data_IF_242610163990
#
_entry.id   IF_242610163990
#
_cell.length_a   1.000
_cell.length_b   1.000
_cell.length_c   1.000
_cell.angle_alpha   90.00
_cell.angle_beta   90.00
_cell.angle_gamma   90.00
#
_symmetry.space_group_name_H-M   'P 1'
#
loop_
_entity.id
_entity.type
_entity.pdbx_description
1 polymer ?
#
# COMPACT_ATOMS: atom_id res chain seq x y z
N UNK A 1 7.78 5.23 21.78
CA UNK A 1 6.96 6.17 22.14
C UNK A 1 6.05 6.61 21.37
N UNK A 2 4.82 7.22 21.83
CA UNK A 2 4.05 7.50 20.85
C UNK A 2 4.24 8.85 20.10
N UNK A 3 3.98 8.99 18.49
CA UNK A 3 4.18 10.08 18.29
C UNK A 3 2.93 10.93 19.29
N UNK A 4 3.17 12.19 19.31
CA UNK A 4 2.19 13.50 19.65
C UNK A 4 1.51 14.10 18.61
N UNK A 5 -0.16 14.42 18.73
CA UNK A 5 -0.78 14.47 17.79
C UNK A 5 -1.08 16.22 18.04
N UNK A 6 -0.81 16.92 17.24
CA UNK A 6 -1.71 18.58 17.46
C UNK A 6 -2.60 18.82 16.24
N UNK A 7 -3.73 19.52 16.57
CA UNK A 7 -4.75 19.60 15.60
C UNK A 7 -4.79 21.11 15.81
N UNK A 8 -4.50 21.69 14.11
CA UNK A 8 -4.70 23.17 13.97
C UNK A 8 -6.26 23.61 13.81
N UNK A 9 -6.28 24.86 13.76
CA UNK A 9 -7.44 25.29 13.59
C UNK A 9 -8.32 25.29 12.55
N UNK A 10 -7.59 24.82 11.62
CA UNK A 10 -8.17 24.57 9.79
C UNK A 10 -8.36 22.71 10.06
N UNK A 11 -8.40 22.17 10.83
CA UNK A 11 -8.47 20.74 10.89
C UNK A 11 -7.14 19.89 10.41
N UNK A 12 -5.93 20.27 10.55
CA UNK A 12 -5.12 19.99 9.49
C UNK A 12 -4.00 18.86 11.10
N UNK A 13 -3.97 17.70 11.05
CA UNK A 13 -3.63 17.11 12.29
C UNK A 13 -1.61 16.88 11.79
N UNK A 14 -1.15 16.86 12.88
CA UNK A 14 0.01 16.99 13.05
C UNK A 14 0.85 15.90 13.89
N UNK A 15 1.51 15.26 13.24
CA UNK A 15 1.89 13.99 14.22
C UNK A 15 3.74 14.02 14.48
N UNK A 16 4.46 13.84 15.85
CA UNK A 16 5.50 14.37 15.96
C UNK A 16 6.41 13.05 16.71
N UNK A 17 7.61 12.22 15.92
CA UNK A 17 8.30 11.89 16.91
C UNK A 17 9.54 11.94 16.75
N UNK A 18 9.72 12.73 17.98
CA UNK A 18 11.31 13.13 18.16
C UNK A 18 12.46 11.84 18.59
N UNK A 19 13.30 12.03 17.46
CA UNK A 19 14.62 10.85 18.02
C UNK A 19 15.55 11.48 18.15
N UNK A 20 16.41 12.16 19.02
CA UNK A 20 17.28 13.23 19.32
C UNK A 20 18.83 12.56 19.36
N UNK A 21 18.66 11.19 19.05
CA UNK A 21 19.93 10.50 18.76
C UNK A 21 20.54 9.89 17.57
N UNK A 22 19.25 10.70 16.43
CA UNK A 22 20.23 10.80 15.02
C UNK A 22 20.23 11.72 14.42
N UNK A 23 20.82 11.90 13.28
CA UNK A 23 21.21 13.24 12.73
C UNK A 23 20.24 13.84 11.68
N UNK A 24 19.29 12.44 11.32
CA UNK A 24 18.30 12.84 9.84
C UNK A 24 17.08 13.06 10.80
N UNK A 25 16.19 13.75 10.00
CA UNK A 25 14.63 13.83 9.72
C UNK A 25 14.08 13.24 8.49
N UNK A 26 12.63 12.57 8.81
CA UNK A 26 12.10 12.61 7.81
C UNK A 26 10.83 13.25 7.77
N UNK A 27 10.00 13.98 7.30
CA UNK A 27 8.91 14.72 6.64
C UNK A 27 8.17 14.44 5.92
N UNK A 28 6.56 13.77 5.98
CA UNK A 28 6.11 13.47 5.22
C UNK A 28 4.72 14.04 5.42
N UNK A 29 4.06 14.36 4.15
CA UNK A 29 2.44 14.83 3.86
C UNK A 29 1.34 13.49 3.36
N UNK A 30 0.69 13.15 4.11
CA UNK A 30 -0.49 12.28 4.11
C UNK A 30 -1.58 12.98 3.13
N UNK A 31 -2.26 12.81 2.33
CA UNK A 31 -3.54 13.13 2.04
C UNK A 31 -4.56 11.43 1.70
N UNK A 32 -5.44 11.81 2.85
CA UNK A 32 -6.57 10.68 2.57
C UNK A 32 -7.17 11.02 1.51
N UNK A 33 -6.34 10.72 -0.05
CA UNK A 33 -6.99 10.27 -1.42
C UNK A 33 -6.58 9.20 -2.38
N UNK A 34 -6.73 8.50 -2.86
CA UNK A 34 -5.90 7.63 -3.70
C UNK A 34 -6.40 7.14 -4.91
N UNK A 35 -6.47 5.92 -5.78
CA UNK A 35 -7.07 5.32 -6.69
C UNK A 35 -8.48 5.20 -6.37
N UNK A 36 -9.03 4.52 -5.10
CA UNK A 36 -10.57 4.45 -5.20
C UNK A 36 -11.10 5.69 -4.80
N UNK A 37 -10.55 6.82 -4.78
CA UNK A 37 -11.71 8.28 -4.81
C UNK A 37 -11.95 8.76 -5.78
N UNK A 38 -11.34 7.89 -6.82
CA UNK A 38 -11.49 8.33 -8.29
C UNK A 38 -13.06 7.67 -8.83
N UNK A 39 -13.52 8.86 -9.82
CA UNK A 39 -14.78 8.16 -10.69
C UNK A 39 -14.33 7.58 -11.89
N UNK A 40 -15.03 6.62 -12.06
CA UNK A 40 -14.43 5.70 -13.35
C UNK A 40 -13.72 6.80 -15.06
N UNK A 41 -14.30 7.82 -15.20
CA UNK A 41 -13.71 9.13 -15.97
C UNK A 41 -12.50 10.05 -15.05
N UNK A 42 -11.40 9.47 -13.96
CA UNK A 42 -10.81 9.94 -13.27
C UNK A 42 -9.55 9.24 -13.38
N UNK A 43 -9.85 7.60 -13.80
CA UNK A 43 -8.98 6.88 -12.58
C UNK A 43 -7.66 6.90 -13.44
N UNK A 44 -6.62 7.12 -12.49
CA UNK A 44 -4.89 6.93 -12.77
C UNK A 44 -4.87 8.49 -12.61
N UNK A 45 -5.43 9.44 -12.01
CA UNK A 45 -5.58 10.90 -11.59
C UNK A 45 -4.74 11.20 -10.74
N UNK A 46 -4.90 10.72 -9.36
CA UNK A 46 -4.32 10.70 -8.24
C UNK A 46 -2.74 10.29 -8.51
N UNK A 47 -2.22 9.12 -9.36
CA UNK A 47 -0.95 9.20 -9.45
C UNK A 47 -0.55 10.22 -10.72
N UNK A 48 -1.16 10.63 -12.17
CA UNK A 48 -0.90 12.07 -12.81
C UNK A 48 -0.48 13.11 -11.65
N UNK A 49 -1.24 13.20 -10.64
CA UNK A 49 -1.23 14.67 -9.94
C UNK A 49 0.02 14.30 -8.85
N UNK A 50 0.38 13.41 -8.49
CA UNK A 50 1.52 12.68 -7.71
C UNK A 50 2.66 13.24 -8.07
N UNK A 51 3.16 12.53 -9.92
CA UNK A 51 3.93 12.73 -10.59
C UNK A 51 3.66 14.49 -10.89
N UNK A 52 2.44 15.56 -11.41
CA UNK A 52 2.99 16.99 -11.83
C UNK A 52 3.18 17.38 -10.60
N UNK A 53 2.94 17.41 -9.03
CA UNK A 53 3.35 17.89 -7.84
C UNK A 53 4.88 18.63 -7.93
N UNK A 54 5.58 17.80 -8.70
CA UNK A 54 7.06 18.27 -8.78
C UNK A 54 7.48 18.55 -10.23
N UNK A 55 6.61 19.04 -10.85
CA UNK A 55 6.60 19.45 -12.36
C UNK A 55 6.85 21.38 -12.36
N UNK A 56 6.40 22.04 -11.19
CA UNK A 56 6.71 22.95 -10.75
C UNK A 56 5.33 24.14 -10.34
N UNK A 57 5.81 24.53 -9.67
CA UNK A 57 5.11 26.06 -8.61
C UNK A 57 5.27 26.97 -8.77
N UNK A 58 4.30 28.27 -8.27
CA UNK A 58 4.53 29.60 -8.42
C UNK A 58 5.41 30.40 -8.41
N UNK A 59 6.87 29.19 -7.42
CA UNK A 59 7.90 29.75 -6.86
C UNK A 59 9.39 29.36 -7.27
N UNK A 60 8.73 28.17 -8.16
CA UNK A 60 9.97 26.89 -8.58
C UNK A 60 9.39 26.19 -9.21
N UNK A 61 10.43 26.12 -10.81
CA UNK A 61 10.14 25.21 -11.71
C UNK A 61 10.39 23.59 -11.37
N UNK A 62 10.38 22.59 -12.31
CA UNK A 62 10.82 21.28 -12.26
C UNK A 62 12.09 21.03 -11.31
N UNK A 63 13.28 22.00 -12.51
CA UNK A 63 14.80 21.44 -11.52
C UNK A 63 14.65 22.35 -10.17
N UNK A 64 14.22 23.43 -9.89
CA UNK A 64 14.69 24.41 -9.02
C UNK A 64 13.83 23.53 -7.82
N UNK A 65 12.93 22.44 -7.58
CA UNK A 65 11.98 21.85 -6.72
C UNK A 65 13.37 20.39 -6.52
N UNK A 66 14.08 19.81 -7.25
CA UNK A 66 15.00 19.33 -7.72
C UNK A 66 16.12 19.51 -6.83
N UNK A 67 17.00 20.22 -7.68
CA UNK A 67 18.06 21.17 -6.87
C UNK A 67 18.21 21.63 -5.71
N UNK A 68 17.22 22.26 -4.81
CA UNK A 68 16.90 22.68 -3.72
C UNK A 68 16.75 22.20 -2.21
N UNK A 69 16.51 20.22 -2.75
CA UNK A 69 16.83 19.43 -1.87
C UNK A 69 18.06 18.71 -2.48
N UNK A 70 18.33 17.81 -3.68
CA UNK A 70 19.62 17.63 -3.61
C UNK A 70 20.49 18.46 -3.35
N UNK A 71 20.90 19.37 -2.81
CA UNK A 71 21.70 20.61 -2.75
C UNK A 71 22.61 20.59 -1.04
N UNK A 72 21.32 20.36 -0.60
CA UNK A 72 21.54 19.73 1.26
C UNK A 72 21.79 17.76 1.33
N UNK A 73 22.22 17.38 0.75
CA UNK A 73 21.77 16.06 0.77
C UNK A 73 20.79 15.50 0.50
N UNK A 74 19.50 16.35 0.47
CA UNK A 74 18.02 15.44 0.75
C UNK A 74 17.71 15.02 -0.30
N UNK A 75 16.39 13.68 0.01
CA UNK A 75 15.58 12.92 -1.09
C UNK A 75 14.27 13.29 -0.88
N UNK A 76 13.86 13.47 -1.86
CA UNK A 76 11.87 14.22 -1.54
C UNK A 76 11.64 12.69 -2.79
N UNK A 77 10.12 12.44 -2.26
CA UNK A 77 9.57 11.40 -3.16
C UNK A 77 7.97 11.54 -2.82
N UNK A 78 7.35 10.46 -3.80
CA UNK A 78 6.01 10.44 -2.93
C UNK A 78 5.74 9.15 -3.79
N UNK A 79 4.52 8.58 -3.17
CA UNK A 79 4.37 7.45 -3.56
C UNK A 79 2.27 7.60 -3.79
N UNK A 80 1.37 6.87 -4.99
CA UNK A 80 -0.03 6.49 -4.36
C UNK A 80 -0.42 5.32 -4.56
N UNK A 81 -1.05 5.24 -3.14
CA UNK A 81 -1.75 3.85 -3.51
C UNK A 81 -3.32 3.89 -3.74
N UNK A 82 -4.16 2.89 -3.22
CA UNK A 82 -5.50 2.80 -3.29
C UNK A 82 -6.12 3.96 -2.33
N UNK A 83 -5.82 4.04 -1.23
CA UNK A 83 -6.81 4.88 -0.41
C UNK A 83 -5.62 6.10 0.07
N UNK A 84 -4.72 6.32 -0.55
CA UNK A 84 -3.94 7.51 0.13
C UNK A 84 -3.36 7.91 -0.43
N UNK A 85 -2.44 9.47 -0.84
CA UNK A 85 -1.26 9.38 -1.40
C UNK A 85 -0.49 10.34 0.01
N UNK A 86 1.55 10.42 -0.52
CA UNK A 86 2.03 10.60 0.52
C UNK A 86 3.47 11.34 -0.22
N UNK A 87 3.25 12.22 0.29
CA UNK A 87 4.47 12.52 0.12
C UNK A 87 5.68 13.27 1.27
N UNK A 88 6.71 13.00 0.58
CA UNK A 88 7.77 13.10 1.61
C UNK A 88 9.22 13.45 1.67
N UNK A 89 10.32 14.12 2.47
CA UNK A 89 11.68 15.00 2.17
C UNK A 89 11.81 13.77 3.51
N UNK A 90 13.21 13.43 3.13
CA UNK A 90 14.62 13.09 4.17
C UNK A 90 15.81 13.89 4.22
N UNK A 91 15.68 14.13 5.04
CA UNK A 91 16.99 15.53 4.98
C UNK A 91 17.85 15.38 6.64
N UNK A 92 19.02 15.76 6.39
CA UNK A 92 19.20 16.65 7.79
C UNK A 92 18.27 17.20 8.57
N UNK A 93 18.63 17.40 9.69
CA UNK A 93 18.10 17.97 10.95
C UNK A 93 17.88 19.19 10.97
N UNK A 94 18.98 19.86 10.58
CA UNK A 94 18.96 21.37 10.23
C UNK A 94 18.26 21.65 9.18
N UNK A 95 17.91 20.98 8.09
CA UNK A 95 17.39 21.11 7.04
C UNK A 95 15.94 20.88 6.91
N UNK A 96 15.44 20.65 7.82
CA UNK A 96 13.88 20.24 8.19
C UNK A 96 12.90 20.95 7.62
N UNK A 97 13.07 22.74 8.06
CA UNK A 97 12.49 23.52 7.39
C UNK A 97 12.64 23.88 5.93
N UNK A 98 13.39 23.60 5.34
CA UNK A 98 13.91 23.65 3.70
C UNK A 98 12.73 22.69 3.33
N UNK A 99 12.75 21.45 4.05
CA UNK A 99 11.77 20.23 3.56
C UNK A 99 10.25 20.38 3.44
N UNK A 100 10.14 20.68 4.59
CA UNK A 100 8.65 20.95 5.22
C UNK A 100 8.18 22.27 3.90
N UNK A 101 8.64 23.59 3.47
CA UNK A 101 8.66 24.70 2.80
C UNK A 101 8.26 24.34 1.31
N UNK A 102 9.09 23.06 0.96
CA UNK A 102 9.03 22.66 -0.53
C UNK A 102 7.26 21.06 -0.76
N UNK A 103 7.43 21.26 0.17
CA UNK A 103 6.05 19.96 0.57
C UNK A 103 4.86 20.92 0.38
N UNK A 104 4.94 21.71 1.45
CA UNK A 104 3.88 22.97 1.20
C UNK A 104 3.75 23.83 0.06
N UNK A 105 5.25 24.11 -0.94
CA UNK A 105 4.68 24.69 -1.95
C UNK A 105 4.38 23.74 -2.89
N UNK A 106 4.73 22.17 -3.05
CA UNK A 106 4.11 21.19 -4.24
C UNK A 106 2.66 21.11 -3.95
N UNK A 107 1.96 20.85 -2.99
CA UNK A 107 0.99 20.47 -2.86
C UNK A 107 -0.08 21.76 -2.67
N UNK A 108 0.12 23.14 -2.91
CA UNK A 108 -1.05 24.11 -2.22
C UNK A 108 -0.52 25.15 -3.73
N UNK A 109 0.99 25.35 -4.32
CA UNK A 109 0.94 26.07 -5.43
C UNK A 109 1.43 25.40 -6.93
N UNK A 110 0.81 24.01 -7.08
CA UNK A 110 1.69 23.15 -8.25
C UNK A 110 0.42 24.25 -9.97
N UNK A 111 1.39 24.43 -10.40
CA UNK A 111 0.98 25.32 -11.49
C UNK A 111 -0.03 24.00 -12.97
N UNK A 112 1.01 23.23 -12.94
CA UNK A 112 0.32 22.10 -13.94
C UNK A 112 0.64 22.53 -15.45
N UNK A 113 1.62 23.01 -15.51
CA UNK A 113 2.07 23.61 -16.98
C UNK A 113 2.09 22.69 -18.07
N UNK A 114 1.25 23.25 -18.78
CA UNK A 114 0.84 22.08 -20.33
C UNK A 114 1.77 21.75 -20.54
N UNK A 115 3.12 22.11 -21.14
CA UNK A 115 3.75 21.28 -21.40
C UNK A 115 4.99 20.20 -20.51
N UNK A 116 4.75 20.62 -19.41
CA UNK A 116 5.23 19.52 -18.51
C UNK A 116 4.48 18.12 -18.26
N UNK A 117 2.67 18.52 -18.45
CA UNK A 117 2.14 18.02 -18.58
C UNK A 117 1.38 16.72 -19.44
N UNK A 118 2.21 16.89 -20.94
CA UNK A 118 2.42 16.42 -22.11
C UNK A 118 3.25 15.39 -21.28
N UNK A 119 4.71 15.86 -21.41
CA UNK A 119 5.90 15.00 -20.95
C UNK A 119 5.33 13.97 -20.03
N UNK A 120 5.31 14.12 -18.78
CA UNK A 120 5.04 13.57 -17.79
C UNK A 120 3.25 12.15 -18.59
N UNK A 121 2.45 12.67 -19.04
CA UNK A 121 1.69 12.13 -19.84
C UNK A 121 2.44 10.40 -20.53
N UNK A 122 3.28 11.32 -21.16
CA UNK A 122 4.35 10.17 -21.83
C UNK A 122 5.29 9.24 -20.80
N UNK A 123 5.61 9.95 -20.09
CA UNK A 123 6.10 8.88 -18.62
C UNK A 123 5.37 7.74 -18.16
N UNK A 124 4.06 8.27 -18.11
CA UNK A 124 3.21 7.34 -17.30
C UNK A 124 2.19 6.60 -17.93
N UNK A 125 2.57 6.71 -19.42
CA UNK A 125 2.19 5.74 -20.75
C UNK A 125 2.85 4.76 -20.87
N UNK A 126 4.52 5.07 -20.66
CA UNK A 126 5.59 4.36 -20.10
C UNK A 126 5.31 3.25 -19.17
N UNK A 127 5.12 3.52 -17.99
CA UNK A 127 4.92 2.83 -16.88
C UNK A 127 3.69 2.03 -16.67
N UNK A 128 2.93 2.59 -17.71
CA UNK A 128 1.63 1.40 -18.48
C UNK A 128 2.10 0.19 -18.59
N UNK A 129 2.97 0.52 -19.72
CA UNK A 129 3.74 -0.33 -20.70
C UNK A 129 4.60 -1.39 -19.80
N UNK A 130 5.42 -0.45 -19.02
CA UNK A 130 6.11 -1.85 -17.90
C UNK A 130 5.34 -2.49 -17.07
N UNK A 131 4.40 -2.28 -16.75
CA UNK A 131 3.49 -3.07 -15.81
C UNK A 131 3.10 -3.62 -16.51
N UNK A 132 2.62 -3.61 -17.80
CA UNK A 132 1.59 -4.89 -18.72
C UNK A 132 3.18 -5.24 -19.03
N UNK A 133 3.95 -5.20 -19.41
CA UNK A 133 4.91 -6.24 -19.78
C UNK A 133 6.13 -6.53 -18.82
N UNK A 134 5.68 -6.87 -17.44
CA UNK A 134 5.79 -7.34 -15.86
C UNK A 134 4.95 -7.80 -15.41
N UNK A 135 5.06 -9.23 -15.75
CA UNK A 135 3.94 -10.36 -15.50
C UNK A 135 3.87 -10.72 -14.24
N UNK A 136 5.00 -10.46 -13.18
CA UNK A 136 4.70 -10.83 -11.57
C UNK A 136 4.54 -9.23 -11.46
N UNK A 137 4.10 -8.28 -11.69
CA UNK A 137 3.68 -7.23 -11.23
C UNK A 137 1.67 -6.68 -12.19
N UNK A 138 1.84 -7.20 -13.24
CA UNK A 138 0.29 -6.97 -14.04
C UNK A 138 -0.27 -7.85 -13.51
N UNK A 139 0.14 -9.20 -12.65
CA UNK A 139 -0.87 -10.14 -11.81
C UNK A 139 -1.42 -9.57 -10.62
N UNK A 140 -0.68 -8.93 -10.10
CA UNK A 140 -1.93 -7.93 -9.01
C UNK A 140 -2.65 -7.18 -9.32
N UNK A 141 -3.01 -6.55 -10.44
CA UNK A 141 -4.14 -5.92 -11.12
C UNK A 141 -4.79 -6.51 -11.53
N UNK A 142 -5.01 -7.75 -11.93
CA UNK A 142 -5.78 -8.31 -12.32
C UNK A 142 -6.60 -9.40 -11.49
N UNK A 143 -5.32 -9.96 -10.46
CA UNK A 143 -6.25 -10.07 -8.80
C UNK A 143 -6.94 -9.24 -8.38
N UNK A 144 -7.03 -7.80 -8.73
CA UNK A 144 -7.51 -6.97 -7.79
C UNK A 144 -8.90 -6.36 -8.22
N UNK A 145 -9.12 -6.87 -10.16
CA UNK A 145 -9.97 -6.68 -11.04
C UNK A 145 -11.26 -7.48 -10.56
N UNK A 146 -10.62 -9.00 -10.18
CA UNK A 146 -10.96 -10.05 -10.32
C UNK A 146 -11.74 -9.99 -8.55
N UNK A 147 -11.19 -9.33 -7.71
CA UNK A 147 -12.03 -9.46 -6.31
C UNK A 147 -12.72 -8.69 -5.97
N UNK A 148 -12.55 -7.21 -7.21
CA UNK A 148 -13.42 -6.04 -6.68
C UNK A 148 -14.06 -5.62 -8.23
N UNK A 149 -14.45 -6.52 -9.30
CA UNK A 149 -15.08 -6.30 -10.28
C UNK A 149 -15.93 -4.65 -10.08
N UNK A 150 -15.74 -4.09 -11.17
CA UNK A 150 -16.47 -2.55 -11.04
C UNK A 150 -16.16 -1.72 -10.57
N UNK A 151 -15.28 -2.28 -9.15
CA UNK A 151 -15.34 -1.31 -8.43
C UNK A 151 -13.79 -0.43 -8.20
N UNK A 152 -14.01 0.81 -7.37
CA UNK A 152 -13.05 1.83 -7.38
C UNK A 152 -11.78 1.29 -6.91
N UNK A 153 -11.97 0.49 -5.77
CA UNK A 153 -10.72 -0.24 -5.39
C UNK A 153 -10.17 -1.62 -6.20
N UNK A 154 -10.66 -2.34 -7.45
CA UNK A 154 -10.22 -2.75 -8.37
C UNK A 154 -9.54 -2.18 -9.13
N UNK A 155 -9.56 -1.09 -9.26
CA UNK A 155 -9.07 -0.28 -10.90
C UNK A 155 -7.80 -0.16 -10.63
N UNK A 156 -6.66 -0.45 -11.57
CA UNK A 156 -5.58 -0.13 -11.45
C UNK A 156 -4.96 1.38 -11.02
N UNK A 157 -4.03 1.43 -10.47
CA UNK A 157 -3.28 2.81 -9.75
C UNK A 157 -3.12 3.80 -11.13
N UNK A 158 -2.09 2.96 -11.60
CA UNK A 158 -1.77 4.08 -12.76
C UNK A 158 -2.98 4.63 -13.81
N UNK A 159 -3.77 4.24 -13.76
CA UNK A 159 -5.33 4.41 -14.95
C UNK A 159 -5.12 3.61 -16.27
N UNK A 160 -5.92 3.75 -16.93
CA UNK A 160 -5.81 3.56 -18.68
C UNK A 160 -5.17 4.38 -19.38
N UNK A 161 -4.19 4.05 -20.45
CA UNK A 161 -3.90 4.90 -21.80
C UNK A 161 -4.68 5.76 -22.17
N UNK A 162 -6.15 5.52 -22.52
CA UNK A 162 -6.85 6.28 -23.07
C UNK A 162 -7.28 7.63 -21.92
N UNK A 163 -7.39 7.46 -20.24
CA UNK A 163 -8.02 8.10 -20.10
C UNK A 163 -6.16 8.99 -19.23
N UNK A 164 -5.30 8.04 -19.46
CA UNK A 164 -3.91 8.96 -19.26
C UNK A 164 -3.76 10.34 -20.46
N UNK A 165 -4.64 9.92 -21.19
CA UNK A 165 -4.20 10.85 -22.76
C UNK A 165 -5.54 11.64 -22.52
N UNK A 166 -6.58 11.77 -21.98
CA UNK A 166 -7.48 12.84 -21.84
C UNK A 166 -7.59 13.83 -20.51
N UNK A 167 -6.51 13.71 -19.80
CA UNK A 167 -6.63 14.51 -18.78
C UNK A 167 -5.69 15.79 -19.03
N UNK A 168 -6.71 16.57 -18.36
CA UNK A 168 -6.07 17.81 -18.40
C UNK A 168 -5.69 18.71 -17.49
N UNK A 169 -4.82 20.13 -17.55
CA UNK A 169 -4.75 20.76 -16.33
C UNK A 169 -6.20 21.25 -15.30
N UNK A 170 -7.28 21.70 -16.05
CA UNK A 170 -7.94 21.76 -15.19
C UNK A 170 -8.75 20.52 -14.11
N UNK A 171 -8.75 19.60 -14.51
CA UNK A 171 -9.09 17.78 -14.04
C UNK A 171 -7.64 18.00 -13.07
N UNK A 172 -6.94 18.40 -13.11
CA UNK A 172 -5.56 17.92 -12.20
C UNK A 172 -5.94 19.05 -11.06
N UNK A 173 -6.55 20.47 -11.61
CA UNK A 173 -6.61 21.69 -10.66
C UNK A 173 -7.51 21.44 -9.77
N UNK A 174 -8.47 20.52 -10.14
CA UNK A 174 -9.89 20.56 -9.69
C UNK A 174 -10.01 19.40 -8.32
N UNK A 175 -9.11 18.56 -9.00
CA UNK A 175 -8.79 16.95 -8.23
C UNK A 175 -8.11 17.59 -6.83
N UNK A 176 -7.09 18.05 -7.01
CA UNK A 176 -6.17 18.46 -6.12
C UNK A 176 -7.06 19.47 -4.97
N UNK A 177 -7.93 21.11 -5.67
CA UNK A 177 -8.80 21.49 -4.81
C UNK A 177 -9.74 21.06 -4.19
N UNK A 178 -10.45 19.80 -4.46
CA UNK A 178 -11.67 19.08 -4.29
C UNK A 178 -11.04 17.94 -2.84
N UNK A 179 -10.08 17.43 -3.13
CA UNK A 179 -9.59 16.40 -2.47
C UNK A 179 -8.26 16.92 -1.34
N UNK A 180 -7.07 17.75 -1.13
CA UNK A 180 -6.12 18.26 -0.32
C UNK A 180 -6.65 19.37 0.40
N UNK A 181 -7.28 18.99 1.48
CA UNK A 181 -7.80 19.32 2.36
C UNK A 181 -7.48 19.34 3.71
N UNK A 182 -7.73 20.58 4.27
CA UNK A 182 -6.22 20.12 5.71
C UNK A 182 -7.38 19.45 6.58
N UNK A 183 -8.53 18.96 6.93
CA UNK A 183 -8.50 17.94 7.47
C UNK A 183 -8.66 16.37 6.94
N UNK A 184 -8.28 16.55 5.59
CA UNK A 184 -8.07 15.33 5.17
C UNK A 184 -6.43 14.74 4.89
N UNK A 185 -5.86 15.92 5.28
CA UNK A 185 -3.91 15.64 5.33
C UNK A 185 -3.35 15.66 6.76
N UNK A 186 -2.41 14.95 7.00
CA UNK A 186 -1.70 15.11 8.27
C UNK A 186 -0.12 15.20 7.76
N UNK A 187 0.61 15.86 8.56
CA UNK A 187 1.65 15.90 8.22
C UNK A 187 2.37 15.42 9.28
N UNK A 188 3.50 14.67 9.31
CA UNK A 188 4.04 13.43 10.24
C UNK A 188 5.65 13.54 10.05
N UNK A 189 6.52 14.11 11.26
CA UNK A 189 7.65 14.25 11.24
C UNK A 189 8.31 13.13 12.02
N UNK A 190 9.41 12.69 12.20
CA UNK A 190 10.33 11.44 12.56
C UNK A 190 11.45 11.96 12.56
N UNK A 191 12.10 12.45 14.03
CA UNK A 191 13.66 12.50 13.29
C UNK A 191 14.03 13.20 14.33
N UNK A 192 15.56 13.84 14.69
CA UNK A 192 16.46 14.88 15.56
C UNK A 192 15.37 16.78 15.13
N UNK A 193 14.39 16.99 16.10
CA UNK A 193 14.20 18.42 15.86
C UNK A 193 13.40 18.95 16.60
N UNK A 194 13.58 19.93 16.78
CA UNK A 194 12.53 21.04 17.93
C UNK A 194 11.31 20.55 17.40
N UNK A 195 10.26 19.91 18.44
CA UNK A 195 9.14 19.92 18.32
C UNK A 195 8.14 21.41 18.06
N UNK A 196 7.97 22.19 18.92
CA UNK A 196 7.36 23.52 19.09
C UNK A 196 7.13 24.42 17.74
N UNK A 197 8.59 24.67 17.24
CA UNK A 197 9.31 25.37 16.15
C UNK A 197 9.16 24.85 14.74
N UNK A 198 8.31 23.07 14.97
CA UNK A 198 8.47 22.34 13.52
C UNK A 198 6.77 22.60 13.83
N UNK A 199 6.05 22.55 14.61
CA UNK A 199 4.50 22.69 14.52
C UNK A 199 4.00 24.05 14.08
N UNK A 200 4.70 25.31 14.67
CA UNK A 200 4.79 26.59 13.86
C UNK A 200 4.98 26.87 12.64
N UNK A 201 5.87 26.08 12.09
CA UNK A 201 6.42 26.18 10.69
C UNK A 201 5.29 25.41 10.18
N UNK A 202 4.45 24.25 10.33
CA UNK A 202 3.37 23.74 9.72
C UNK A 202 2.50 24.54 9.87
N UNK A 203 2.14 25.12 10.83
CA UNK A 203 0.81 26.16 10.82
C UNK A 203 0.99 27.43 9.93
N UNK A 204 2.14 27.89 9.87
CA UNK A 204 2.67 28.73 8.69
C UNK A 204 2.48 28.22 7.33
N UNK A 205 3.23 27.43 7.26
CA UNK A 205 3.11 26.76 5.70
C UNK A 205 1.45 26.41 5.39
N UNK A 206 0.59 25.57 5.84
CA UNK A 206 -0.48 25.30 5.68
C UNK A 206 -1.36 26.28 5.74
N UNK A 207 -1.38 27.45 6.69
CA UNK A 207 -2.47 28.13 6.72
C UNK A 207 -3.37 28.45 5.62
N UNK A 208 -3.11 28.15 4.28
CA UNK A 208 -4.11 28.51 3.28
C UNK A 208 -4.72 27.36 3.00
N UNK A 209 -4.66 26.28 3.32
CA UNK A 209 -5.50 24.87 3.10
C UNK A 209 -7.18 25.17 3.70
N UNK A 210 -7.86 25.49 2.59
CA UNK A 210 -9.76 24.87 2.74
C UNK A 210 -9.77 24.26 4.04
N UNK A 211 -10.92 23.91 5.03
CA UNK A 211 -11.62 22.86 5.74
C UNK A 211 -11.67 21.84 4.83
N UNK A 212 -12.46 20.58 4.91
CA UNK A 212 -12.44 19.53 4.04
C UNK A 212 -13.97 19.65 3.86
N UNK A 213 -14.08 18.89 2.45
CA UNK A 213 -15.18 17.99 1.79
C UNK A 213 -15.71 17.10 2.29
N UNK A 214 -16.78 16.88 2.45
CA UNK A 214 -17.36 15.39 2.62
C UNK A 214 -17.64 14.63 1.18
N UNK A 215 -16.28 14.02 1.46
CA UNK A 215 -15.92 13.17 -0.12
C UNK A 215 -16.69 11.55 0.29
N UNK A 216 -17.61 11.06 -0.27
CA UNK A 216 -18.12 9.81 -0.39
C UNK A 216 -17.17 8.72 -1.14
N UNK A 217 -16.78 7.91 -0.29
CA UNK A 217 -16.35 6.55 -1.29
C UNK A 217 -17.44 5.50 -1.43
N UNK A 218 -17.48 4.33 -2.34
CA UNK A 218 -18.10 3.18 -2.26
C UNK A 218 -17.38 2.34 -1.22
N UNK A 219 -18.01 1.29 -0.73
CA UNK A 219 -17.35 0.46 -0.17
C UNK A 219 -17.39 -0.66 -0.72
N UNK A 220 -15.79 -1.02 0.12
CA UNK A 220 -15.11 -2.10 -1.01
C UNK A 220 -15.78 -3.24 -0.78
N UNK A 221 -16.41 -4.33 -1.89
CA UNK A 221 -17.21 -5.59 -1.64
C UNK A 221 -16.44 -6.17 -2.35
N UNK A 222 -15.99 -7.49 -1.82
CA UNK A 222 -15.27 -9.03 -2.04
C UNK A 222 -16.03 -9.62 -3.04
N UNK A 223 -16.18 -9.82 -3.94
CA UNK A 223 -16.67 -11.06 -5.08
C UNK A 223 -16.08 -12.24 -5.56
N UNK A 224 -14.89 -12.23 -5.64
CA UNK A 224 -13.80 -13.33 -6.44
C UNK A 224 -14.33 -13.57 -7.97
N UNK A 225 -13.54 -14.30 -8.55
CA UNK A 225 -13.90 -14.34 -9.72
C UNK A 225 -12.21 -14.87 -10.24
N UNK A 226 -11.96 -14.42 -11.62
CA UNK A 226 -10.88 -15.09 -12.04
C UNK A 226 -10.77 -13.96 -13.42
N UNK A 227 -9.43 -13.50 -13.12
CA UNK A 227 -8.91 -13.08 -14.66
C UNK A 227 -7.46 -13.92 -15.20
N UNK A 228 -7.45 -13.59 -16.21
CA UNK A 228 -6.38 -14.51 -16.80
C UNK A 228 -5.70 -13.75 -18.21
N UNK A 229 -5.11 -14.03 -18.28
CA UNK A 229 -3.66 -13.44 -19.47
C UNK A 229 -3.07 -14.70 -20.13
N UNK A 230 -3.19 -15.20 -21.35
CA UNK A 230 -2.54 -16.25 -21.76
C UNK A 230 -1.45 -15.18 -22.74
N UNK A 231 -0.17 -15.71 -22.54
CA UNK A 231 1.20 -15.06 -22.45
C UNK A 231 2.21 -16.05 -23.15
N UNK A 232 3.17 -15.59 -23.70
CA UNK A 232 3.88 -17.03 -24.45
C UNK A 232 5.17 -16.20 -23.49
N UNK A 233 5.34 -17.15 -22.39
CA UNK A 233 6.54 -16.99 -21.42
C UNK A 233 6.96 -17.86 -20.83
N UNK A 234 8.47 -18.25 -20.06
CA UNK A 234 8.92 -19.40 -19.72
C UNK A 234 7.67 -19.88 -18.48
N UNK A 235 7.52 -18.63 -17.50
CA UNK A 235 6.29 -18.96 -16.15
C UNK A 235 5.01 -18.30 -16.11
N UNK A 236 4.30 -19.64 -15.84
CA UNK A 236 3.18 -18.29 -15.05
C UNK A 236 3.02 -18.34 -13.81
N UNK A 237 2.43 -16.78 -13.60
CA UNK A 237 2.61 -16.10 -12.51
C UNK A 237 0.86 -16.01 -12.13
N UNK A 238 1.17 -16.49 -10.90
CA UNK A 238 -0.15 -16.95 -10.53
C UNK A 238 -0.78 -16.55 -8.91
N UNK A 239 -1.93 -15.38 -8.71
CA UNK A 239 -2.45 -14.93 -7.29
C UNK A 239 -3.73 -16.15 -6.89
N UNK A 240 -3.85 -16.56 -6.09
CA UNK A 240 -4.89 -17.45 -5.44
C UNK A 240 -5.18 -16.42 -4.03
N UNK A 241 -6.58 -16.43 -3.95
CA UNK A 241 -6.74 -15.81 -2.74
C UNK A 241 -8.10 -15.67 -2.49
N UNK A 242 -8.10 -14.77 -1.19
CA UNK A 242 -9.61 -14.76 -0.28
C UNK A 242 -10.16 -13.58 0.05
N UNK A 243 -11.41 -13.33 0.32
CA UNK A 243 -11.66 -12.04 1.15
C UNK A 243 -11.13 -11.98 2.78
N UNK A 244 -10.16 -10.89 2.90
CA UNK A 244 -9.33 -10.94 3.86
C UNK A 244 -10.05 -9.67 4.46
N UNK A 245 -9.30 -9.10 6.09
CA UNK A 245 -10.18 -8.18 6.52
C UNK A 245 -9.94 -6.82 7.20
N UNK A 246 -10.64 -6.08 7.51
CA UNK A 246 -10.22 -4.27 7.51
C UNK A 246 -9.16 -4.20 8.56
N UNK A 247 -8.63 -3.22 8.82
CA UNK A 247 -7.59 -2.86 9.86
C UNK A 247 -8.23 -3.41 11.40
N UNK A 248 -9.32 -2.57 11.29
CA UNK A 248 -9.77 -2.90 12.99
C UNK A 248 -10.48 -4.03 13.48
N UNK A 249 -10.64 -5.08 12.30
CA UNK A 249 -11.28 -6.32 13.02
C UNK A 249 -9.98 -7.28 14.33
N UNK A 250 -11.26 -7.80 14.96
CA UNK A 250 -10.39 -8.33 16.13
C UNK A 250 -9.43 -9.44 15.57
N UNK A 251 -9.64 -10.21 14.49
CA UNK A 251 -8.83 -11.16 14.06
C UNK A 251 -7.42 -10.37 13.50
N UNK A 252 -7.26 -9.06 13.12
CA UNK A 252 -6.06 -8.84 12.05
C UNK A 252 -5.22 -9.24 12.60
N UNK A 253 -4.46 -9.30 13.71
CA UNK A 253 -3.32 -10.25 13.89
C UNK A 253 -3.22 -11.28 13.63
N UNK A 254 -4.15 -12.34 14.11
CA UNK A 254 -4.29 -13.90 13.80
C UNK A 254 -4.14 -13.98 12.35
N UNK A 255 -4.48 -13.31 11.57
CA UNK A 255 -4.71 -12.80 9.74
C UNK A 255 -3.44 -12.50 9.70
N UNK A 256 -2.71 -11.99 10.13
CA UNK A 256 -1.23 -11.47 9.60
C UNK A 256 -0.34 -12.40 10.29
N UNK A 257 -0.50 -13.14 11.63
CA UNK A 257 0.46 -14.57 11.55
C UNK A 257 0.09 -16.02 11.09
N UNK A 258 -1.12 -15.94 10.35
CA UNK A 258 -1.29 -16.88 9.51
C UNK A 258 -1.00 -16.70 8.13
N UNK A 259 -0.85 -15.81 7.97
CA UNK A 259 -0.11 -15.28 6.40
C UNK A 259 1.21 -16.08 6.99
N UNK A 260 1.77 -15.20 7.58
CA UNK A 260 3.34 -15.70 8.14
C UNK A 260 3.69 -17.38 8.01
N UNK A 261 2.64 -17.77 9.12
CA UNK A 261 2.89 -19.60 8.92
C UNK A 261 2.96 -20.04 7.76
N UNK A 262 1.94 -19.64 7.06
CA UNK A 262 1.41 -20.29 5.27
C UNK A 262 2.69 -19.65 4.62
N UNK A 263 2.89 -18.38 4.16
CA UNK A 263 3.68 -18.55 3.33
C UNK A 263 4.72 -17.40 3.49
N UNK A 264 4.90 -16.67 4.86
CA UNK A 264 5.67 -15.62 5.29
C UNK A 264 7.17 -15.58 5.56
N UNK A 265 7.92 -16.45 4.82
CA UNK A 265 9.35 -16.77 4.77
C UNK A 265 9.96 -18.74 4.51
N UNK A 266 10.80 -18.63 4.68
CA UNK A 266 11.55 -19.84 4.31
C UNK A 266 11.68 -21.43 5.06
N UNK A 267 10.63 -20.87 6.06
CA UNK A 267 10.05 -21.63 7.69
C UNK A 267 8.97 -21.82 7.14
N UNK A 268 7.85 -21.31 6.18
CA UNK A 268 6.75 -21.38 5.99
C UNK A 268 6.14 -22.46 5.36
N UNK A 269 4.98 -22.97 5.90
CA UNK A 269 4.32 -24.22 5.12
C UNK A 269 4.66 -24.06 3.24
N UNK A 270 4.04 -23.40 3.04
CA UNK A 270 4.20 -22.73 1.32
C UNK A 270 5.63 -23.25 1.11
N UNK A 271 6.59 -22.37 1.52
CA UNK A 271 7.71 -23.07 1.40
C UNK A 271 8.45 -24.20 1.25
N UNK A 272 8.49 -24.53 2.46
CA UNK A 272 8.65 -25.99 2.59
C UNK A 272 8.22 -26.84 1.74
N UNK A 273 6.73 -26.87 1.70
CA UNK A 273 6.21 -27.97 0.73
C UNK A 273 5.99 -27.59 -0.66
N UNK A 274 5.93 -26.69 -1.41
CA UNK A 274 5.53 -26.62 -2.78
C UNK A 274 7.41 -26.26 -3.13
N UNK A 275 8.09 -25.76 -2.55
CA UNK A 275 8.92 -25.07 -3.21
C UNK A 275 10.49 -26.25 -2.72
N UNK A 276 10.65 -26.29 -1.29
CA UNK A 276 11.88 -27.11 -0.87
C UNK A 276 11.33 -28.54 -1.51
N UNK A 277 10.54 -29.31 -0.99
CA UNK A 277 10.42 -30.70 -1.13
C UNK A 277 9.62 -31.01 -2.50
N UNK A 278 9.13 -30.15 -2.91
CA UNK A 278 8.61 -30.73 -4.50
C UNK A 278 9.07 -29.89 -5.88
N UNK A 279 9.44 -28.78 -5.52
CA UNK A 279 10.28 -27.77 -6.56
C UNK A 279 9.33 -27.44 -7.68
N UNK A 280 8.22 -26.61 -7.37
CA UNK A 280 7.11 -26.80 -7.95
C UNK A 280 7.53 -25.25 -8.69
N UNK A 281 7.49 -24.51 -7.62
CA UNK A 281 7.80 -23.08 -7.72
C UNK A 281 9.45 -22.21 -7.11
N UNK A 282 9.55 -21.41 -8.33
CA UNK A 282 11.14 -19.96 -7.62
C UNK A 282 10.45 -19.46 -6.55
N UNK A 283 9.36 -19.09 -6.47
CA UNK A 283 9.01 -18.33 -5.50
C UNK A 283 7.42 -18.30 -5.21
N UNK A 284 7.13 -18.26 -3.52
CA UNK A 284 5.68 -18.39 -3.40
C UNK A 284 5.72 -17.88 -1.59
N UNK A 285 4.54 -17.20 -1.65
CA UNK A 285 4.55 -16.42 -0.58
C UNK A 285 3.20 -15.59 -0.27
N UNK A 286 2.72 -15.42 1.25
CA UNK A 286 1.02 -15.61 0.67
C UNK A 286 1.32 -13.70 1.66
N UNK A 287 0.26 -13.06 1.82
CA UNK A 287 0.83 -11.62 2.00
C UNK A 287 -1.38 -11.34 2.11
N UNK A 288 -0.88 -10.18 2.77
CA UNK A 288 -2.47 -9.36 3.50
C UNK A 288 -2.44 -8.14 2.90
N UNK A 289 -4.03 -7.88 2.44
CA UNK A 289 -3.70 -6.24 2.05
C UNK A 289 -5.31 -5.87 2.62
N UNK A 290 -5.45 -5.05 3.90
CA UNK A 290 -6.22 -4.56 4.36
C UNK A 290 -6.73 -3.22 3.66
N UNK A 291 -8.12 -2.78 3.63
CA UNK A 291 -8.48 -1.68 3.66
C UNK A 291 -9.25 -0.96 4.81
N UNK A 292 -9.96 0.37 4.62
CA UNK A 292 -10.45 0.76 5.91
C UNK A 292 -11.91 0.00 6.07
N UNK A 293 -12.59 -0.37 4.94
CA UNK A 293 -13.83 -1.32 4.91
C UNK A 293 -13.76 -2.75 3.88
N UNK A 294 -12.45 -3.32 4.25
CA UNK A 294 -12.31 -4.76 3.34
C UNK A 294 -10.66 -5.05 3.71
N UNK A 295 -10.62 -5.97 2.61
CA UNK A 295 -9.29 -6.40 2.17
C UNK A 295 -9.61 -8.16 1.37
N UNK A 296 -8.18 -8.35 1.07
CA UNK A 296 -7.81 -9.20 0.27
C UNK A 296 -6.38 -10.45 1.36
N UNK A 297 -6.69 -11.48 1.19
CA UNK A 297 -5.59 -12.65 1.56
C UNK A 297 -5.56 -12.97 0.16
N UNK A 298 -3.75 -12.93 -0.32
CA UNK A 298 -3.45 -13.63 -1.40
C UNK A 298 -2.19 -14.74 -1.21
N UNK A 299 -2.27 -15.74 -1.95
CA UNK A 299 -0.85 -16.26 -2.24
C UNK A 299 -0.06 -16.15 -3.39
N UNK A 300 0.93 -15.45 -3.84
CA UNK A 300 1.63 -15.18 -5.32
C UNK A 300 2.46 -16.71 -5.31
N UNK A 301 2.28 -17.46 -6.39
CA UNK A 301 3.79 -17.96 -6.98
C UNK A 301 4.20 -17.91 -8.47
N UNK A 302 5.15 -17.89 -8.59
CA UNK A 302 5.53 -18.14 -9.93
C UNK A 302 6.13 -19.23 -10.20
N UNK A 303 5.72 -20.30 -11.17
CA UNK A 303 5.69 -21.60 -11.64
C UNK A 303 5.85 -21.81 -13.04
N UNK A 304 6.17 -23.15 -13.39
CA UNK A 304 5.69 -23.32 -14.85
C UNK A 304 4.60 -23.97 -15.11
N UNK A 305 4.25 -23.96 -16.49
CA UNK A 305 3.04 -24.26 -17.06
C UNK A 305 2.54 -25.95 -16.54
N UNK A 306 3.15 -27.00 -16.45
CA UNK A 306 3.37 -27.93 -16.41
C UNK A 306 3.20 -28.15 -14.70
N UNK A 307 3.71 -27.43 -14.00
CA UNK A 307 3.37 -27.77 -12.57
C UNK A 307 2.33 -27.00 -12.28
N UNK A 308 2.01 -25.94 -12.60
CA UNK A 308 0.50 -25.25 -12.23
C UNK A 308 -0.59 -26.23 -11.75
N UNK A 309 -0.80 -27.56 -12.50
CA UNK A 309 -2.10 -28.39 -12.08
C UNK A 309 -1.51 -28.90 -10.75
N UNK A 310 -0.10 -29.18 -10.42
CA UNK A 310 0.36 -29.71 -9.09
C UNK A 310 0.34 -28.53 -7.77
N UNK A 311 0.17 -27.62 -8.49
CA UNK A 311 0.75 -26.36 -7.69
C UNK A 311 -0.18 -25.94 -6.89
N UNK A 312 -1.90 -26.05 -7.05
CA UNK A 312 -3.48 -25.73 -6.58
C UNK A 312 -3.88 -26.48 -5.81
N UNK A 313 -3.76 -28.10 -6.17
CA UNK A 313 -3.90 -28.96 -4.88
C UNK A 313 -2.97 -28.79 -3.83
N UNK A 314 -1.76 -28.80 -3.80
CA UNK A 314 -1.33 -28.56 -2.77
C UNK A 314 -1.50 -27.64 -1.92
N UNK A 315 -1.01 -26.14 -2.43
CA UNK A 315 -1.59 -25.17 -1.79
C UNK A 315 -3.08 -25.20 -1.08
N UNK A 316 -3.92 -25.89 -1.48
CA UNK A 316 -5.32 -26.20 -1.12
C UNK A 316 -5.02 -27.03 0.06
N UNK A 317 -4.54 -28.09 0.12
CA UNK A 317 -3.99 -29.29 1.15
C UNK A 317 -3.25 -28.57 2.33
N UNK A 318 -2.28 -27.44 2.22
CA UNK A 318 -2.03 -27.19 2.95
C UNK A 318 -2.62 -25.67 3.72
N UNK A 319 -3.68 -25.44 3.08
CA UNK A 319 -4.63 -24.78 4.12
C UNK A 319 -5.57 -25.10 4.26
N UNK A 320 -5.75 -26.32 4.19
CA UNK A 320 -6.61 -27.11 5.05
C UNK A 320 -6.57 -28.10 6.10
N UNK A 321 -4.78 -28.22 6.02
CA UNK A 321 -4.16 -28.93 7.04
C UNK A 321 -3.72 -27.57 7.88
N UNK A 322 -3.75 -26.41 7.82
CA UNK A 322 -3.93 -25.22 8.84
C UNK A 322 -4.70 -24.82 9.47
N UNK A 323 -6.30 -25.25 8.57
CA UNK A 323 -7.27 -24.91 9.27
C UNK A 323 -7.58 -25.89 10.73
N UNK A 324 -7.20 -26.97 10.20
CA UNK A 324 -6.94 -28.19 11.35
C UNK A 324 -6.03 -28.00 12.25
N UNK A 325 -5.16 -27.97 12.33
CA UNK A 325 -3.83 -27.69 13.36
C UNK A 325 -2.63 -27.04 12.85
N UNK A 326 -2.36 -25.86 13.69
CA UNK A 326 -1.32 -25.65 14.15
C UNK A 326 -0.30 -25.73 14.52
N UNK A 327 0.81 -25.58 14.88
CA UNK A 327 1.46 -25.76 15.86
C UNK A 327 2.33 -24.65 17.09
N UNK A 328 2.14 -24.96 18.02
CA UNK A 328 2.76 -23.61 18.86
C UNK A 328 3.88 -22.93 18.97
N UNK A 329 5.13 -23.48 18.19
CA UNK A 329 6.26 -23.43 17.74
C UNK A 329 6.14 -22.53 16.16
N UNK A 330 5.09 -23.36 15.10
CA UNK A 330 5.02 -21.89 14.07
C UNK A 330 4.30 -20.67 14.35
N UNK A 331 3.41 -20.87 15.59
CA UNK A 331 2.79 -19.33 16.41
C UNK A 331 3.77 -18.51 16.64
N UNK A 332 4.36 -19.09 17.34
CA UNK A 332 6.05 -18.50 18.18
C UNK A 332 6.95 -17.51 17.47
N UNK A 333 7.13 -18.54 16.04
CA UNK A 333 8.16 -18.43 15.37
C UNK A 333 7.83 -16.89 14.56
N UNK A 334 6.47 -17.35 14.23
CA UNK A 334 5.75 -15.63 13.13
C UNK A 334 5.78 -14.25 14.06
N UNK A 335 4.73 -14.54 15.73
CA UNK A 335 5.16 -13.62 16.52
C UNK A 335 6.62 -13.16 16.45
N UNK A 336 7.44 -14.02 16.98
CA UNK A 336 8.72 -13.29 16.81
C UNK A 336 9.39 -12.52 15.86
N UNK A 337 8.83 -13.09 14.58
CA UNK A 337 9.44 -12.65 13.16
C UNK A 337 8.57 -11.18 13.25
N UNK A 338 7.22 -10.96 13.20
CA UNK A 338 7.09 -9.65 13.50
C UNK A 338 7.16 -8.50 14.50
N UNK A 339 7.15 -9.51 15.92
CA UNK A 339 7.87 -8.56 16.91
C UNK A 339 9.40 -7.81 16.34
N UNK A 340 10.19 -8.53 16.00
CA UNK A 340 11.66 -8.18 15.19
C UNK A 340 11.36 -7.38 14.04
N UNK A 341 10.42 -8.00 12.99
CA UNK A 341 10.04 -6.51 11.99
C UNK A 341 9.89 -5.13 12.61
N UNK A 342 9.03 -5.42 13.45
CA UNK A 342 8.39 -4.02 14.03
C UNK A 342 10.00 -3.37 14.71
N UNK A 343 10.42 -3.73 15.43
CA UNK A 343 11.65 -3.14 16.50
C UNK A 343 12.65 -2.50 15.49
N UNK A 344 13.03 -3.31 14.64
CA UNK A 344 13.58 -3.26 14.11
C UNK A 344 13.44 -1.70 12.44
N UNK A 345 12.05 -1.89 12.37
CA UNK A 345 11.81 -0.72 11.50
C UNK A 345 11.50 0.57 12.18
N UNK A 346 11.52 0.63 13.67
CA UNK A 346 11.65 1.77 14.39
C UNK A 346 13.01 2.63 14.40
N UNK A 347 14.25 1.48 13.89
CA UNK A 347 15.14 2.44 13.97
C UNK A 347 15.64 3.52 12.92
N UNK A 348 14.73 3.73 12.20
CA UNK A 348 14.40 4.68 10.68
C UNK A 348 13.56 5.55 10.66
N UNK A 349 13.65 6.89 10.47
CA UNK A 349 13.10 7.69 10.75
C UNK A 349 12.02 8.42 9.59
N UNK A 350 12.21 7.39 8.32
CA UNK A 350 10.71 7.34 7.14
C UNK A 350 10.17 6.01 7.75
N UNK A 351 10.50 4.87 8.36
CA UNK A 351 9.53 3.62 8.64
C UNK A 351 8.35 4.53 9.92
N UNK A 352 9.46 4.64 10.50
CA UNK A 352 8.67 5.78 11.50
C UNK A 352 7.43 6.79 11.08
N UNK A 353 7.51 7.47 10.39
CA UNK A 353 6.89 8.73 9.52
C UNK A 353 5.75 7.67 9.00
N UNK A 354 6.32 6.66 8.18
CA UNK A 354 5.66 5.87 7.67
C UNK A 354 4.08 5.45 8.44
N UNK A 355 4.68 4.27 9.46
CA UNK A 355 3.82 4.04 10.34
C UNK A 355 3.14 5.27 10.98
N UNK A 356 3.46 5.84 11.41
CA UNK A 356 2.54 7.16 12.29
C UNK A 356 1.60 7.43 11.15
N UNK A 357 1.88 7.79 9.94
CA UNK A 357 1.15 8.49 8.99
C UNK A 357 0.04 7.61 8.70
N UNK A 358 0.59 5.85 8.22
CA UNK A 358 -0.58 5.11 8.24
C UNK A 358 -1.69 5.16 9.41
N UNK A 359 -0.95 5.32 11.03
CA UNK A 359 -2.05 4.83 11.93
C UNK A 359 -2.75 5.87 12.07
N UNK A 360 -2.59 7.42 11.50
CA UNK A 360 -3.52 8.39 11.77
C UNK A 360 -4.41 8.18 10.45
N UNK A 361 -4.27 7.80 9.32
CA UNK A 361 -5.51 7.85 8.28
C UNK A 361 -6.60 6.72 8.43
N UNK A 362 -5.74 5.28 9.52
CA UNK A 362 -6.52 4.08 9.47
C UNK A 362 -6.84 4.51 10.79
N UNK A 363 -6.63 5.07 11.94
CA UNK A 363 -7.15 4.88 13.00
C UNK A 363 -7.62 6.20 13.87
N UNK A 364 -6.84 7.33 13.32
CA UNK A 364 -7.12 8.53 13.60
C UNK A 364 -6.08 9.30 15.27
N UNK A 365 -5.34 8.08 15.08
CA UNK A 365 -4.47 7.96 16.74
C UNK A 365 -3.11 6.98 16.13
N UNK A 366 -1.75 7.92 16.82
CA UNK A 366 -1.02 6.67 16.86
C UNK A 366 -1.32 5.60 17.88
N UNK A 367 -0.58 4.44 17.41
CA UNK A 367 -0.75 3.23 18.37
C UNK A 367 0.71 3.15 18.76
N UNK A 368 0.66 3.35 20.36
CA UNK A 368 1.83 2.79 21.07
C UNK A 368 2.02 0.96 20.40
N UNK A 369 3.41 0.80 20.58
CA UNK A 369 3.99 -0.09 19.92
C UNK A 369 3.86 -1.01 21.01
N UNK A 370 3.92 -0.94 22.36
CA UNK A 370 3.38 -1.61 23.28
C UNK A 370 2.46 -2.41 22.93
N UNK A 371 0.70 -1.63 22.69
CA UNK A 371 -0.08 -1.95 22.51
C UNK A 371 0.04 -3.35 20.95
N UNK A 372 0.44 -3.09 20.32
CA UNK A 372 0.85 -3.25 18.89
C UNK A 372 1.65 -4.95 19.48
N UNK A 373 2.56 -5.30 20.18
CA UNK A 373 3.22 -5.99 20.41
C UNK A 373 2.19 -7.38 21.57
N UNK A 374 1.68 -6.40 22.67
CA UNK A 374 0.75 -7.19 23.41
C UNK A 374 -0.45 -7.74 23.16
N UNK A 375 -1.10 -7.00 21.45
CA UNK A 375 -1.75 -7.86 20.45
C UNK A 375 -1.45 -8.91 19.65
N UNK A 376 -0.22 -9.24 19.35
CA UNK A 376 0.72 -9.56 19.11
C UNK A 376 0.82 -11.30 19.75
N UNK A 377 1.26 -10.85 20.81
CA UNK A 377 1.38 -12.11 21.99
C UNK A 377 0.11 -12.21 22.22
N UNK A 378 -1.29 -12.15 21.93
CA UNK A 378 -2.19 -12.70 22.95
C UNK A 378 -2.69 -13.48 21.50
N UNK A 379 -2.32 -13.35 19.99
CA UNK A 379 -2.49 -14.40 19.08
C UNK A 379 -2.15 -16.17 19.51
N UNK A 380 -2.66 -17.07 19.73
CA UNK A 380 -2.64 -18.31 19.85
C UNK A 380 -3.11 -19.38 18.38
N UNK A 381 -2.88 -20.71 18.83
CA UNK A 381 -2.90 -21.31 17.33
C UNK A 381 -4.45 -21.61 17.51
N UNK A 382 -5.18 -21.13 18.09
CA UNK A 382 -6.73 -21.20 18.12
C UNK A 382 -7.08 -20.36 17.05
N UNK A 383 -6.86 -19.22 17.63
CA UNK A 383 -7.00 -18.27 17.23
C UNK A 383 -6.43 -17.81 15.35
N UNK A 384 -5.57 -18.54 15.25
CA UNK A 384 -4.66 -18.64 13.74
C UNK A 384 -5.62 -19.83 13.01
N UNK A 385 -6.11 -20.67 13.20
CA UNK A 385 -7.15 -21.88 12.94
C UNK A 385 -8.43 -21.22 12.56
N UNK A 386 -9.07 -20.57 13.50
CA UNK A 386 -10.22 -20.14 13.56
C UNK A 386 -10.48 -18.96 12.44
N UNK A 387 -9.53 -17.86 11.97
CA UNK A 387 -9.30 -17.30 11.43
C UNK A 387 -9.31 -18.45 9.82
N UNK A 388 -8.57 -18.88 9.97
CA UNK A 388 -8.29 -19.80 8.44
C UNK A 388 -9.52 -20.35 8.00
N UNK A 389 -10.34 -20.91 8.70
CA UNK A 389 -11.54 -22.13 8.77
C UNK A 389 -12.72 -20.48 8.13
N UNK A 390 -12.86 -19.51 8.99
CA UNK A 390 -13.61 -18.07 8.79
C UNK A 390 -13.43 -18.08 7.04
N UNK A 391 -12.13 -18.28 6.94
CA UNK A 391 -11.72 -17.91 5.47
C UNK A 391 -12.11 -18.38 4.63
N UNK A 392 -12.31 -19.51 4.30
CA UNK A 392 -12.46 -21.14 3.56
C UNK A 392 -13.54 -21.20 3.18
N UNK A 393 -14.48 -20.49 4.90
CA UNK A 393 -15.71 -21.03 4.48
C UNK A 393 -16.98 -20.28 3.89
N UNK A 394 -16.19 -18.50 3.35
CA UNK A 394 -16.71 -17.87 2.77
C UNK A 394 -16.61 -18.36 1.34
N UNK A 395 -15.95 -19.11 1.30
CA UNK A 395 -15.65 -19.29 -0.19
C UNK A 395 -15.92 -18.58 -1.62
N UNK A 396 -15.64 -17.11 -1.12
CA UNK A 396 -15.19 -16.42 -2.58
C UNK A 396 -13.66 -16.27 -3.02
N UNK A 397 -13.89 -17.35 -3.95
CA UNK A 397 -12.28 -17.44 -4.18
C UNK A 397 -12.14 -16.76 -5.47
N UNK A 398 -10.94 -15.73 -5.36
CA UNK A 398 -10.03 -14.92 -6.72
C UNK A 398 -8.93 -15.81 -7.34
N UNK A 399 -8.79 -15.75 -8.53
CA UNK A 399 -7.63 -16.39 -9.23
C UNK A 399 -7.23 -15.23 -10.01
N UNK A 400 -6.13 -14.81 -10.54
CA UNK A 400 -5.47 -14.22 -11.51
C UNK A 400 -4.01 -15.05 -11.57
N UNK A 401 -4.16 -15.08 -13.54
CA UNK A 401 -2.53 -16.00 -14.02
C UNK A 401 -2.11 -14.98 -15.04
N UNK A 402 -0.97 -15.29 -14.98
CA UNK A 402 -0.64 -14.57 -16.58
C UNK A 402 0.70 -15.24 -16.72
N UNK A 403 0.68 -15.84 -17.88
CA UNK A 403 2.10 -16.70 -18.98
C UNK A 403 1.11 -17.88 -19.97
N UNK A 404 1.77 -19.08 -19.86
CA UNK A 404 1.12 -20.09 -20.39
C UNK A 404 0.42 -20.94 -19.56
N UNK A 405 -1.12 -20.89 -19.83
CA UNK A 405 -2.14 -21.25 -18.94
C UNK A 405 -2.94 -22.70 -19.80
N UNK A 406 -2.15 -23.50 -20.58
CA UNK A 406 -2.81 -24.82 -20.80
C UNK A 406 -3.06 -25.59 -19.56
N UNK A 407 -2.26 -25.64 -19.07
CA UNK A 407 -2.36 -26.92 -17.70
C UNK A 407 -3.48 -25.95 -16.67
N UNK A 408 -3.95 -24.45 -16.49
CA UNK A 408 -4.73 -24.53 -15.36
C UNK A 408 -5.90 -24.62 -16.22
N UNK A 409 -6.75 -25.10 -14.52
CA UNK A 409 -7.68 -25.82 -14.09
C UNK A 409 -8.70 -24.59 -14.87
N UNK A 410 -10.12 -25.36 -14.86
CA UNK A 410 -11.20 -24.39 -15.01
C UNK A 410 -11.72 -23.75 -13.39
N UNK A 411 -12.09 -22.67 -13.46
CA UNK A 411 -12.15 -21.97 -11.95
C UNK A 411 -12.84 -22.45 -11.15
N UNK A 412 -14.25 -23.25 -11.71
CA UNK A 412 -15.11 -23.96 -10.68
C UNK A 412 -13.92 -25.35 -10.10
N UNK A 413 -13.81 -25.83 -10.60
CA UNK A 413 -12.42 -26.88 -10.33
C UNK A 413 -11.32 -25.89 -9.23
N UNK A 414 -11.04 -25.19 -9.37
CA UNK A 414 -10.10 -24.67 -8.85
C UNK A 414 -10.91 -24.68 -7.06
N UNK A 415 -12.12 -23.82 -7.56
CA UNK A 415 -12.90 -23.22 -6.20
C UNK A 415 -13.01 -24.27 -5.44
N UNK A 416 -13.42 -25.69 -6.48
CA UNK A 416 -13.88 -26.59 -5.44
C UNK A 416 -12.82 -27.23 -4.43
N UNK A 417 -11.45 -27.08 -4.51
CA UNK A 417 -10.78 -27.15 -3.63
C UNK A 417 -10.37 -27.09 -2.91
N UNK A 418 -10.55 -25.51 -1.87
CA UNK A 418 -10.68 -24.27 -0.97
C UNK A 418 -12.22 -24.67 -0.45
#
# INVERSE_FOLDING_TARGET
MTGKVTTLDNGLRIVTDVMPHVETVTVGVWTDVGSRHETPAQNGLSHMLEHMAFKGTKKRNARDIAEVVENVGGYLNAYTSREHTTYYARLLKDDLPLGLNVLADILQHSVFEPAELERERGVIIQEIGQSNDTPDDIVFDYFQEAAYPDQPVGRPILGTVDLVNSFSRDDLAGYMSDHYKAEQMVVVASGNFDQDSFVQQVEQEFAGLSRARDIKTDPAVYHGGLEKQQRDLEQVNLLIGFEGITFDDPDFYAAQIMSMVLGGGMSSRLFQEVREKRGLVYSIYSFMQSYVDGGSFAIHAGTGEEQVAELIPVVADEMHKLSASVSSEEVNRARAQMKAGLLMSLESTTSRMEQLGRQMMIFGRPIPHAEIIEKIDQVDAVAVMRYMDRMLSDNKLSVAAVGPLGALEDYDKIAARF
#
